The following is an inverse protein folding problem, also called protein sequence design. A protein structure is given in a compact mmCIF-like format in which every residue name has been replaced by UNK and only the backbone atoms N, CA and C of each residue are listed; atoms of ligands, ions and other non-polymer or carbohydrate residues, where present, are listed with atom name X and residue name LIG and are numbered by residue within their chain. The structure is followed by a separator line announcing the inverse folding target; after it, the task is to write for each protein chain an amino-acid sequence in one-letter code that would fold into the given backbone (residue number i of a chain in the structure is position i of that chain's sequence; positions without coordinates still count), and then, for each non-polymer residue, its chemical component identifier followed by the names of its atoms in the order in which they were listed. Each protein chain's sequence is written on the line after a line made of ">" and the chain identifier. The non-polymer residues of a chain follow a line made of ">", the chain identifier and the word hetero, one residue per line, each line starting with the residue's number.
data_IF_268649949952
#
_entry.id   IF_268649949952
#
_cell.length_a   1.000
_cell.length_b   1.000
_cell.length_c   1.000
_cell.angle_alpha   90.00
_cell.angle_beta   90.00
_cell.angle_gamma   90.00
#
_symmetry.space_group_name_H-M   'P 1'
#
loop_
_entity.id
_entity.type
_entity.pdbx_description
1 polymer ?
#
# COMPACT_ATOMS: atom_id res chain seq x y z
N UNK A 1 10.71 41.45 7.76
CA UNK A 1 12.31 41.25 7.85
C UNK A 1 12.47 39.77 7.17
N UNK A 2 12.61 39.96 5.78
CA UNK A 2 12.27 38.56 4.81
C UNK A 2 13.88 37.73 5.15
N UNK A 3 13.41 36.26 5.28
CA UNK A 3 14.21 35.05 5.26
C UNK A 3 15.24 35.04 4.29
N UNK A 4 16.76 34.94 4.42
CA UNK A 4 17.86 35.44 3.14
C UNK A 4 18.26 34.15 2.80
N UNK A 5 18.00 32.96 3.09
CA UNK A 5 18.46 31.79 2.88
C UNK A 5 18.05 31.20 1.74
N UNK A 6 18.70 31.74 0.80
CA UNK A 6 18.82 30.81 -0.78
C UNK A 6 19.77 29.88 -0.65
N UNK A 7 19.78 29.15 0.87
CA UNK A 7 20.31 27.23 0.89
C UNK A 7 19.68 26.50 0.60
N UNK A 8 20.40 25.92 0.46
CA UNK A 8 19.74 24.25 -0.08
C UNK A 8 20.07 23.36 1.07
N UNK A 9 18.54 22.81 1.70
CA UNK A 9 18.71 21.83 2.52
C UNK A 9 18.55 20.21 2.22
N UNK A 10 19.67 19.54 2.45
CA UNK A 10 19.74 18.49 1.97
C UNK A 10 19.88 17.18 2.81
N UNK A 11 18.34 16.57 2.24
CA UNK A 11 18.03 15.72 4.14
C UNK A 11 18.27 14.38 3.19
N UNK A 12 19.25 13.84 3.92
CA UNK A 12 19.01 11.94 3.94
C UNK A 12 18.16 11.78 5.00
N UNK A 13 17.33 10.65 4.27
CA UNK A 13 16.21 9.60 5.09
C UNK A 13 17.08 8.10 4.67
N UNK A 14 17.22 7.41 5.70
CA UNK A 14 17.59 5.72 5.63
C UNK A 14 16.76 5.31 6.55
N UNK A 15 15.37 4.72 5.81
CA UNK A 15 14.62 4.27 5.79
C UNK A 15 14.72 2.74 6.52
N UNK A 16 14.51 2.35 7.99
CA UNK A 16 14.77 0.87 8.22
C UNK A 16 13.06 0.26 8.62
N UNK A 17 13.15 0.03 7.44
CA UNK A 17 11.66 -0.95 6.58
C UNK A 17 11.92 -2.66 7.40
N UNK A 18 10.32 -2.82 8.15
CA UNK A 18 10.44 -4.25 8.53
C UNK A 18 10.68 -4.89 7.91
N UNK A 19 10.91 -6.19 7.87
CA UNK A 19 10.89 -7.01 6.50
C UNK A 19 10.12 -7.68 6.00
N UNK A 20 10.41 -8.08 4.21
CA UNK A 20 8.64 -8.18 3.35
C UNK A 20 8.36 -9.46 4.32
N UNK A 21 7.38 -9.66 4.33
CA UNK A 21 6.33 -11.14 4.37
C UNK A 21 6.55 -12.14 3.61
N UNK A 22 7.01 -13.37 3.67
CA UNK A 22 6.25 -14.19 2.27
C UNK A 22 5.37 -15.27 3.04
N UNK A 23 4.34 -15.48 2.37
CA UNK A 23 3.35 -16.19 3.07
C UNK A 23 3.03 -17.32 2.04
N UNK A 24 3.09 -18.46 2.22
CA UNK A 24 3.16 -19.94 1.70
C UNK A 24 1.63 -20.62 2.37
N UNK A 25 1.03 -20.98 0.97
CA UNK A 25 0.12 -21.14 1.06
C UNK A 25 -0.15 -22.91 0.88
N UNK A 26 -0.48 -23.89 0.97
CA UNK A 26 -0.09 -24.97 0.95
C UNK A 26 0.48 -26.02 1.30
N UNK A 27 1.35 -27.13 0.20
CA UNK A 27 2.35 -27.62 0.87
C UNK A 27 3.10 -28.28 -0.35
N UNK A 28 4.83 -29.08 -0.41
CA UNK A 28 5.42 -29.91 -1.31
C UNK A 28 7.00 -28.82 -1.65
N UNK A 29 7.62 -29.89 -2.58
CA UNK A 29 8.87 -29.39 -2.37
C UNK A 29 9.20 -27.97 -3.01
N UNK A 30 8.29 -27.20 -3.76
CA UNK A 30 8.53 -26.31 -4.51
C UNK A 30 7.95 -25.12 -2.99
N UNK A 31 7.59 -25.16 -1.97
CA UNK A 31 6.89 -24.64 -1.02
C UNK A 31 8.24 -24.83 -0.02
N UNK A 32 8.78 -25.90 0.58
CA UNK A 32 9.30 -26.39 1.21
C UNK A 32 10.90 -25.81 0.92
N UNK A 33 11.35 -25.65 -0.26
CA UNK A 33 12.79 -24.74 -1.07
C UNK A 33 12.63 -23.29 -1.08
N UNK A 34 11.21 -22.73 -1.41
CA UNK A 34 10.71 -21.33 -1.45
C UNK A 34 10.84 -20.63 0.10
N UNK A 35 10.31 -22.14 1.20
CA UNK A 35 10.72 -21.42 2.36
C UNK A 35 12.04 -20.83 2.61
N UNK A 36 12.89 -22.14 2.29
CA UNK A 36 13.90 -22.00 2.69
C UNK A 36 15.47 -20.98 2.12
N UNK A 37 15.20 -20.73 0.59
CA UNK A 37 15.49 -19.14 0.04
C UNK A 37 14.75 -17.90 0.42
N UNK A 38 13.76 -17.79 0.83
CA UNK A 38 12.79 -16.52 1.39
C UNK A 38 13.81 -16.16 2.57
N UNK A 39 13.76 -17.76 3.50
CA UNK A 39 14.91 -17.14 5.11
C UNK A 39 15.81 -16.75 4.82
N UNK A 40 16.85 -17.27 4.07
CA UNK A 40 18.00 -16.94 3.67
C UNK A 40 18.06 -15.63 3.05
N UNK A 41 17.37 -14.88 2.48
CA UNK A 41 16.65 -13.48 1.86
C UNK A 41 16.03 -12.70 2.47
N UNK A 42 16.22 -12.58 3.92
CA UNK A 42 15.50 -12.19 4.91
C UNK A 42 14.00 -11.72 5.20
N UNK A 43 13.02 -12.59 4.48
CA UNK A 43 12.07 -12.69 3.91
C UNK A 43 11.89 -13.09 5.71
N UNK A 44 10.61 -12.68 6.26
CA UNK A 44 9.91 -13.44 7.34
C UNK A 44 8.64 -14.21 6.58
N UNK A 45 8.86 -15.32 6.63
CA UNK A 45 8.31 -16.47 5.82
C UNK A 45 7.22 -17.24 6.76
N UNK A 46 6.09 -17.37 6.46
CA UNK A 46 5.03 -17.68 7.44
C UNK A 46 4.80 -19.11 5.99
N UNK A 47 4.19 -20.37 6.53
CA UNK A 47 3.48 -21.09 5.74
C UNK A 47 2.15 -20.87 6.61
N UNK A 48 0.86 -20.90 5.75
CA UNK A 48 -0.19 -21.21 6.95
C UNK A 48 -1.57 -21.79 5.71
N UNK A 49 -2.65 -22.05 6.28
CA UNK A 49 -4.10 -21.83 5.73
C UNK A 49 -4.25 -20.92 5.12
N UNK A 50 -5.12 -21.17 3.93
CA UNK A 50 -5.74 -19.95 3.41
C UNK A 50 -6.65 -18.65 4.23
N UNK A 51 -7.19 -19.17 5.45
CA UNK A 51 -8.05 -18.20 6.47
C UNK A 51 -6.95 -17.49 7.12
N UNK A 52 -6.00 -18.12 7.68
CA UNK A 52 -4.81 -17.54 8.80
C UNK A 52 -3.76 -17.02 8.26
N UNK A 53 -3.61 -17.00 6.83
CA UNK A 53 -2.79 -15.86 5.33
C UNK A 53 -3.90 -14.70 6.04
N UNK A 54 -5.01 -14.44 5.54
CA UNK A 54 -5.23 -13.67 5.18
C UNK A 54 -5.95 -12.98 6.26
N UNK A 55 -6.23 -13.52 7.89
CA UNK A 55 -6.11 -12.78 8.88
C UNK A 55 -4.78 -12.09 9.48
N UNK A 56 -3.62 -12.41 8.58
CA UNK A 56 -2.52 -12.13 9.13
C UNK A 56 -2.32 -10.93 8.02
N UNK A 57 -2.50 -11.15 6.87
CA UNK A 57 -2.35 -9.76 5.92
C UNK A 57 -3.91 -8.38 6.37
N UNK A 58 -4.33 -8.95 7.30
CA UNK A 58 -5.75 -8.09 7.13
C UNK A 58 -4.78 -7.15 8.23
N UNK A 59 -3.92 -7.97 9.30
CA UNK A 59 -3.40 -7.18 10.74
C UNK A 59 -2.20 -6.72 10.31
N UNK A 60 -1.80 -6.89 9.58
CA UNK A 60 -0.18 -6.55 9.17
C UNK A 60 -0.20 -5.32 8.45
N UNK A 61 0.44 -4.21 8.97
CA UNK A 61 0.74 -2.68 8.52
C UNK A 61 1.73 -3.48 7.04
N UNK A 62 2.09 -4.10 6.96
CA UNK A 62 3.20 -4.23 5.78
C UNK A 62 2.56 -5.22 4.51
N UNK A 63 1.30 -5.18 4.68
CA UNK A 63 0.23 -6.63 3.88
C UNK A 63 0.63 -6.02 2.20
N UNK A 64 0.95 -4.70 2.08
CA UNK A 64 0.66 -4.34 0.71
C UNK A 64 2.63 -4.59 0.33
N UNK A 65 3.46 -4.86 0.97
CA UNK A 65 4.59 -5.37 0.73
C UNK A 65 4.68 -7.19 0.50
N UNK A 66 3.56 -7.40 1.39
CA UNK A 66 3.85 -9.00 1.65
C UNK A 66 3.51 -9.70 0.11
N UNK A 67 4.31 -10.93 -0.10
CA UNK A 67 3.87 -11.56 -1.20
C UNK A 67 3.31 -13.16 -0.39
N UNK A 68 2.30 -13.28 -1.52
CA UNK A 68 1.82 -14.58 -1.34
C UNK A 68 1.53 -15.94 -2.51
N UNK A 69 2.32 -16.90 -2.33
CA UNK A 69 2.55 -18.07 -3.23
C UNK A 69 1.37 -18.68 -2.59
N UNK A 70 0.42 -19.74 -3.77
CA UNK A 70 -0.33 -20.25 -3.81
C UNK A 70 0.11 -21.82 -4.30
N UNK A 71 0.41 -22.97 -3.50
CA UNK A 71 0.49 -24.21 -4.10
C UNK A 71 -0.09 -25.57 -3.47
N UNK A 72 -1.09 -25.89 -3.75
CA UNK A 72 -2.55 -26.58 -2.70
C UNK A 72 -2.31 -27.88 -3.32
N UNK A 73 -1.57 -28.28 -5.08
CA UNK A 73 -1.72 -29.02 -5.62
C UNK A 73 -3.11 -29.56 -6.42
N UNK A 74 -4.09 -28.80 -6.25
CA UNK A 74 -5.38 -28.77 -6.73
C UNK A 74 -6.35 -28.92 -5.45
N UNK A 75 -6.44 -29.39 -4.38
CA UNK A 75 -7.64 -29.42 -3.16
C UNK A 75 -8.39 -27.98 -2.91
N UNK A 76 -7.53 -27.03 -3.03
CA UNK A 76 -8.03 -25.64 -2.30
C UNK A 76 -7.75 -24.53 -2.97
N UNK A 77 -6.98 -24.60 -4.13
CA UNK A 77 -6.98 -23.24 -4.40
C UNK A 77 -7.20 -22.06 -5.26
N UNK A 78 -8.72 -22.75 -5.21
CA UNK A 78 -10.10 -21.47 -5.77
C UNK A 78 -9.97 -20.94 -4.60
N UNK A 79 -10.24 -21.26 -3.30
CA UNK A 79 -10.67 -21.16 -1.72
C UNK A 79 -9.86 -20.18 -1.28
N UNK A 80 -8.64 -20.66 -1.32
CA UNK A 80 -7.30 -19.67 -1.14
C UNK A 80 -6.89 -18.99 -1.67
N UNK A 81 -7.31 -18.12 -3.01
CA UNK A 81 -7.10 -17.58 -3.99
C UNK A 81 -8.25 -16.46 -3.57
N UNK A 82 -9.66 -16.88 -3.62
CA UNK A 82 -11.06 -15.80 -3.25
C UNK A 82 -10.23 -15.36 -1.98
N UNK A 83 -9.47 -15.65 -0.59
CA UNK A 83 -9.08 -15.17 0.47
C UNK A 83 -8.33 -14.09 0.64
N UNK A 84 -7.28 -14.78 -0.66
CA UNK A 84 -6.38 -13.86 -0.63
C UNK A 84 -6.15 -12.68 -1.42
N UNK A 85 -6.67 -12.80 -2.79
CA UNK A 85 -6.67 -11.50 -3.47
C UNK A 85 -8.14 -10.59 -3.13
N UNK A 86 -8.92 -10.64 -1.93
CA UNK A 86 -9.57 -9.64 -0.80
C UNK A 86 -8.82 -9.15 -0.20
N UNK A 87 -7.36 -9.28 0.45
CA UNK A 87 -6.35 -8.81 0.84
C UNK A 87 -5.42 -7.17 0.33
N UNK A 88 -5.03 -6.76 0.89
CA UNK A 88 -4.33 -5.67 0.79
C UNK A 88 -2.74 -6.39 0.31
N UNK A 89 -2.75 -7.11 0.02
CA UNK A 89 -1.26 -8.38 -0.39
C UNK A 89 -0.69 -7.67 -1.25
N UNK A 90 0.59 -7.01 -1.59
CA UNK A 90 1.11 -6.48 -2.57
C UNK A 90 1.76 -7.33 -3.89
N UNK A 91 1.39 -9.08 -3.42
CA UNK A 91 1.87 -9.67 -5.02
C UNK A 91 1.00 -11.39 -3.76
N UNK A 92 0.40 -11.61 -5.29
CA UNK A 92 0.00 -12.69 -4.72
C UNK A 92 -0.14 -13.69 -6.23
N UNK A 93 0.22 -15.27 -6.00
CA UNK A 93 0.33 -15.88 -7.04
C UNK A 93 0.42 -17.26 -7.24
N UNK A 94 0.46 -17.74 -8.10
CA UNK A 94 -0.66 -19.42 -7.99
C UNK A 94 0.74 -20.19 -8.57
N UNK A 95 1.77 -21.70 -8.33
CA UNK A 95 2.08 -22.47 -8.29
C UNK A 95 1.42 -23.64 -9.33
N UNK A 96 1.31 -23.46 -10.62
CA UNK A 96 0.14 -24.11 -11.55
C UNK A 96 0.82 -24.48 -12.76
N UNK A 97 0.54 -24.97 -14.01
CA UNK A 97 0.84 -24.90 -15.09
C UNK A 97 0.11 -24.08 -15.75
N UNK A 98 0.69 -23.35 -17.13
CA UNK A 98 -0.47 -22.54 -18.01
C UNK A 98 -1.69 -23.07 -18.22
N UNK A 99 -1.94 -24.09 -18.28
CA UNK A 99 -3.23 -24.87 -18.85
C UNK A 99 -4.06 -24.41 -17.46
N UNK A 100 -3.54 -25.53 -16.52
CA UNK A 100 -4.26 -24.91 -15.08
C UNK A 100 -4.16 -23.55 -14.51
N UNK A 101 -3.89 -22.74 -14.47
CA UNK A 101 -3.64 -21.21 -13.88
C UNK A 101 -5.12 -20.88 -14.78
N UNK A 102 -5.31 -20.96 -16.53
CA UNK A 102 -6.43 -20.05 -17.09
C UNK A 102 -7.56 -20.88 -16.57
N UNK A 103 -7.49 -22.20 -16.35
CA UNK A 103 -8.51 -22.93 -16.00
C UNK A 103 -9.22 -22.42 -14.58
N UNK A 104 -8.46 -22.17 -13.77
CA UNK A 104 -8.64 -21.36 -11.98
C UNK A 104 -9.29 -20.21 -12.30
N UNK A 105 -8.60 -19.49 -13.02
CA UNK A 105 -9.19 -17.88 -13.80
C UNK A 105 -9.99 -17.50 -13.96
N UNK A 106 -10.94 -18.57 -14.98
CA UNK A 106 -11.75 -18.74 -15.60
C UNK A 106 -13.12 -18.91 -14.34
N UNK A 107 -12.89 -20.39 -13.86
CA UNK A 107 -13.93 -20.20 -12.26
C UNK A 107 -13.46 -19.14 -11.53
N UNK A 108 -12.95 -18.52 -11.26
CA UNK A 108 -12.88 -17.50 -10.09
C UNK A 108 -13.63 -16.24 -10.72
N UNK A 109 -13.26 -16.09 -11.65
CA UNK A 109 -14.41 -15.33 -12.76
C UNK A 109 -15.68 -15.60 -12.55
N UNK A 110 -16.15 -17.06 -12.73
CA UNK A 110 -17.53 -17.80 -12.74
C UNK A 110 -18.11 -17.45 -11.41
N UNK A 111 -17.41 -17.35 -10.26
CA UNK A 111 -17.52 -17.02 -9.11
C UNK A 111 -18.15 -16.05 -8.53
N UNK A 112 -17.83 -14.64 -9.45
CA UNK A 112 -17.96 -13.36 -9.04
C UNK A 112 -16.54 -12.98 -8.91
N UNK A 113 -15.66 -13.52 -8.76
CA UNK A 113 -13.98 -12.47 -8.65
C UNK A 113 -14.19 -11.49 -9.22
N UNK A 114 -13.81 -9.85 -8.78
CA UNK A 114 -13.73 -8.77 -9.53
C UNK A 114 -12.88 -8.90 -10.87
N UNK A 115 -12.25 -8.42 -11.69
CA UNK A 115 -11.51 -8.27 -12.72
C UNK A 115 -10.35 -7.86 -12.10
N UNK A 116 -10.61 -6.83 -11.84
CA UNK A 116 -9.50 -5.83 -10.76
C UNK A 116 -8.43 -6.61 -9.89
N UNK A 117 -8.90 -7.73 -9.30
CA UNK A 117 -8.52 -8.85 -8.21
C UNK A 117 -8.18 -9.67 -9.20
N UNK A 118 -8.59 -10.20 -10.03
CA UNK A 118 -7.94 -11.39 -10.62
C UNK A 118 -6.76 -10.69 -11.60
N UNK A 119 -6.86 -9.53 -12.04
CA UNK A 119 -5.42 -8.53 -12.67
C UNK A 119 -4.47 -8.52 -12.05
N UNK A 120 -4.78 -9.01 -10.28
CA UNK A 120 -3.19 -9.12 -9.36
C UNK A 120 -3.14 -10.71 -9.27
N UNK A 121 -3.53 -11.48 -9.88
CA UNK A 121 -3.22 -12.94 -9.69
C UNK A 121 -1.89 -13.14 -10.79
N UNK A 122 -0.82 -13.47 -10.73
CA UNK A 122 0.37 -13.98 -11.41
C UNK A 122 0.09 -15.27 -11.27
N UNK A 123 -0.18 -15.97 -12.01
CA UNK A 123 0.23 -17.30 -12.59
C UNK A 123 -0.07 -17.81 -14.25
N UNK A 124 1.05 -18.70 -14.50
CA UNK A 124 1.81 -19.39 -13.08
C UNK A 124 2.99 -18.26 -12.90
N UNK A 125 3.20 -18.66 -11.35
CA UNK A 125 4.23 -18.16 -10.28
C UNK A 125 5.70 -18.35 -10.97
N UNK A 126 6.49 -17.36 -11.00
CA UNK A 126 7.86 -17.06 -11.33
C UNK A 126 8.23 -16.78 -12.71
N UNK A 127 9.28 -16.61 -12.70
CA UNK A 127 10.08 -16.12 -14.40
C UNK A 127 10.38 -16.84 -14.88
N UNK A 128 10.44 -17.08 -16.44
CA UNK A 128 10.83 -17.87 -17.00
C UNK A 128 11.76 -18.53 -17.21
N UNK A 129 12.77 -19.19 -16.74
CA UNK A 129 14.08 -19.39 -16.82
C UNK A 129 14.55 -21.40 -17.20
N UNK A 130 13.01 -21.57 -17.75
CA UNK A 130 13.62 -22.62 -18.33
C UNK A 130 13.42 -23.92 -17.19
N UNK A 131 12.68 -23.50 -15.72
CA UNK A 131 13.15 -24.49 -14.34
C UNK A 131 12.32 -25.76 -14.42
N UNK A 132 12.78 -26.69 -14.12
CA UNK A 132 12.45 -28.15 -13.84
C UNK A 132 12.31 -28.79 -12.76
N UNK A 133 13.41 -27.94 -11.55
CA UNK A 133 13.72 -28.92 -9.95
C UNK A 133 12.53 -27.98 -9.42
N UNK A 134 12.12 -28.28 -8.49
CA UNK A 134 11.75 -27.68 -7.33
C UNK A 134 12.26 -26.22 -6.54
N UNK A 135 13.99 -26.30 -6.66
CA UNK A 135 14.91 -25.92 -6.19
C UNK A 135 14.72 -24.53 -7.68
N UNK A 136 14.78 -25.01 -8.52
CA UNK A 136 14.78 -23.96 -9.60
C UNK A 136 13.81 -22.97 -10.01
N UNK A 137 12.44 -23.76 -9.96
CA UNK A 137 11.25 -23.14 -9.79
C UNK A 137 11.19 -22.06 -8.31
N UNK A 138 11.22 -22.74 -7.66
CA UNK A 138 11.22 -21.66 -5.80
C UNK A 138 12.21 -20.14 -6.12
N UNK A 139 13.26 -20.61 -7.24
CA UNK A 139 14.37 -19.61 -6.97
C UNK A 139 13.65 -18.51 -8.39
N UNK A 140 12.95 -19.36 -9.38
CA UNK A 140 12.49 -18.59 -10.08
C UNK A 140 11.30 -17.36 -9.83
N UNK A 141 10.16 -18.08 -8.89
CA UNK A 141 9.31 -17.16 -7.75
C UNK A 141 9.41 -16.53 -7.15
N UNK A 142 11.23 -16.79 -6.21
CA UNK A 142 11.67 -15.77 -5.53
C UNK A 142 12.42 -14.76 -6.29
N UNK A 143 12.94 -14.74 -7.42
CA UNK A 143 13.20 -13.81 -8.45
C UNK A 143 12.28 -12.72 -8.88
N UNK A 144 10.98 -13.19 -9.10
CA UNK A 144 10.03 -12.57 -9.51
C UNK A 144 9.42 -11.71 -8.46
N UNK A 145 9.18 -12.47 -6.69
CA UNK A 145 8.71 -11.70 -6.30
C UNK A 145 9.93 -10.36 -5.79
N UNK A 146 11.27 -10.81 -5.67
CA UNK A 146 11.78 -9.51 -5.46
C UNK A 146 11.96 -8.63 -6.73
N UNK A 147 11.85 -9.24 -7.53
CA UNK A 147 11.93 -7.86 -9.20
C UNK A 147 10.05 -7.13 -9.14
N UNK A 148 8.79 -7.94 -8.60
CA UNK A 148 7.82 -7.29 -7.98
C UNK A 148 7.79 -5.92 -7.15
N UNK A 149 8.58 -6.24 -5.63
CA UNK A 149 8.90 -5.31 -4.59
C UNK A 149 9.79 -4.53 -4.92
N UNK A 150 10.60 -4.27 -5.91
CA UNK A 150 11.75 -3.51 -6.78
C UNK A 150 11.10 -2.45 -7.65
N UNK A 151 10.81 -2.78 -8.44
CA UNK A 151 10.04 -2.72 -9.11
C UNK A 151 8.55 -1.66 -9.05
N UNK A 152 7.86 -1.79 -7.73
CA UNK A 152 6.99 -1.44 -7.00
C UNK A 152 7.58 -0.01 -6.50
N UNK A 153 7.06 0.86 -7.17
CA UNK A 153 7.84 2.46 -6.86
C UNK A 153 6.86 2.14 -5.44
N UNK A 154 7.90 2.75 -4.38
CA UNK A 154 7.31 2.61 -3.25
C UNK A 154 6.72 3.64 -3.13
N UNK A 155 5.00 3.19 -2.40
CA UNK A 155 4.10 4.60 -1.75
C UNK A 155 4.56 4.74 -0.45
N UNK A 156 5.39 6.03 -0.94
CA UNK A 156 6.04 6.63 0.07
C UNK A 156 4.27 7.08 0.51
N UNK A 157 4.04 6.96 1.96
CA UNK A 157 2.66 7.17 2.30
C UNK A 157 2.77 8.49 2.36
N UNK A 158 1.78 9.18 1.57
CA UNK A 158 0.77 9.95 1.67
C UNK A 158 -0.09 10.12 2.88
N UNK A 159 -0.04 9.57 3.75
CA UNK A 159 -0.52 9.65 5.19
C UNK A 159 0.42 11.36 5.65
N UNK A 160 0.06 11.93 4.90
CA UNK A 160 -0.26 13.57 5.00
C UNK A 160 -1.70 14.20 4.75
N UNK A 161 -2.40 13.33 5.43
CA UNK A 161 -3.77 13.40 5.38
C UNK A 161 -4.43 14.86 6.93
N UNK A 162 -3.38 15.42 6.69
CA UNK A 162 -4.20 16.66 7.55
C UNK A 162 -3.92 17.72 6.15
N UNK A 163 -5.20 18.15 5.61
CA UNK A 163 -5.61 19.59 5.00
C UNK A 163 -5.99 19.81 6.17
N UNK A 164 -4.69 20.48 6.42
CA UNK A 164 -4.68 22.11 7.01
C UNK A 164 -5.42 22.81 6.38
N UNK A 165 -7.16 23.33 6.49
CA UNK A 165 -7.80 23.91 6.09
C UNK A 165 -7.50 25.33 6.60
N UNK A 166 -6.45 26.45 5.44
CA UNK A 166 -6.12 27.41 5.88
C UNK A 166 -6.95 28.53 5.30
N UNK A 167 -7.20 29.63 6.18
CA UNK A 167 -8.24 31.01 5.50
C UNK A 167 -7.20 31.50 5.43
N UNK A 168 -7.42 32.42 4.23
CA UNK A 168 -6.67 34.16 4.47
C UNK A 168 -7.23 35.10 5.04
N UNK A 169 -6.39 35.42 6.13
CA UNK A 169 -7.33 36.62 6.75
C UNK A 169 -7.04 37.95 5.86
N UNK A 170 -8.25 38.57 5.65
CA UNK A 170 -8.60 39.47 4.52
C UNK A 170 -7.67 40.83 4.86
N UNK A 171 -7.81 40.94 5.96
CA UNK A 171 -6.93 42.61 6.50
C UNK A 171 -5.30 42.79 6.06
N UNK A 172 -4.56 41.02 6.66
CA UNK A 172 -2.90 41.22 6.74
C UNK A 172 -2.56 40.19 5.55
N UNK A 173 -3.41 39.18 5.47
CA UNK A 173 -3.04 38.26 4.28
C UNK A 173 -2.54 37.23 4.47
N UNK A 174 -2.37 37.20 6.16
CA UNK A 174 -2.12 35.94 6.90
C UNK A 174 -2.58 34.60 6.95
N UNK A 175 -2.00 33.58 6.42
CA UNK A 175 -2.99 32.40 6.64
C UNK A 175 -3.18 31.76 8.13
N UNK A 176 -4.52 31.45 8.56
CA UNK A 176 -5.12 31.27 9.29
C UNK A 176 -5.44 29.94 9.25
N UNK A 177 -4.76 28.41 10.66
CA UNK A 177 -5.76 27.16 10.50
C UNK A 177 -6.74 27.49 11.00
N UNK A 178 -8.42 26.90 10.55
CA UNK A 178 -9.26 26.97 10.75
C UNK A 178 -9.73 26.22 12.41
N UNK A 179 -9.24 25.09 12.27
CA UNK A 179 -9.20 24.35 13.38
C UNK A 179 -8.89 24.94 14.51
N UNK A 180 -8.13 25.81 14.92
CA UNK A 180 -7.57 26.30 15.80
C UNK A 180 -7.91 27.79 16.07
N UNK A 181 -8.69 29.13 14.98
CA UNK A 181 -8.82 30.12 14.75
C UNK A 181 -9.58 30.86 16.35
N UNK A 182 -9.08 31.69 17.03
CA UNK A 182 -9.45 31.98 18.19
C UNK A 182 -10.54 33.33 17.92
N UNK A 183 -10.36 34.09 16.48
CA UNK A 183 -10.75 34.93 16.10
C UNK A 183 -11.68 34.77 14.88
N UNK A 184 -12.91 35.01 14.73
CA UNK A 184 -13.82 34.75 13.88
C UNK A 184 -14.61 35.96 13.69
N UNK A 185 -15.22 36.26 12.25
CA UNK A 185 -16.90 37.40 12.20
C UNK A 185 -17.45 36.41 11.30
N UNK A 186 -18.99 36.57 11.08
CA UNK A 186 -19.66 35.86 10.02
C UNK A 186 -19.95 37.04 9.14
N UNK A 187 -20.02 36.96 7.58
CA UNK A 187 -20.36 38.09 7.04
C UNK A 187 -21.43 37.28 5.54
N UNK A 188 -22.77 38.00 5.34
CA UNK A 188 -23.27 37.61 4.28
C UNK A 188 -23.08 35.79 4.06
N UNK A 189 -23.19 34.78 5.51
CA UNK A 189 -23.16 33.16 5.01
C UNK A 189 -21.65 33.19 5.65
N UNK A 190 -20.79 33.42 5.38
CA UNK A 190 -19.69 32.92 5.62
C UNK A 190 -18.83 33.41 6.64
N UNK A 191 -17.98 32.17 7.40
CA UNK A 191 -17.21 32.51 8.28
C UNK A 191 -15.85 33.15 7.82
N UNK A 192 -15.34 34.50 8.41
CA UNK A 192 -13.89 34.84 7.92
C UNK A 192 -12.89 34.50 9.22
N UNK A 193 -12.12 34.68 8.87
CA UNK A 193 -10.55 33.95 10.13
C UNK A 193 -9.84 34.80 10.38
N UNK A 194 -9.01 35.60 11.17
CA UNK A 194 -8.15 36.21 11.65
C UNK A 194 -7.13 35.75 12.47
N UNK A 195 -5.96 36.22 12.04
CA UNK A 195 -4.77 36.11 12.34
C UNK A 195 -4.56 36.43 14.14
N UNK A 196 -5.11 37.52 14.19
CA UNK A 196 -4.98 38.40 15.78
C UNK A 196 -6.47 39.08 16.00
N UNK A 197 -6.88 39.06 17.44
CA UNK A 197 -8.15 40.09 17.83
C UNK A 197 -8.03 41.48 16.87
N UNK A 198 -7.11 41.96 16.80
CA UNK A 198 -7.17 43.49 16.03
C UNK A 198 -6.95 43.79 14.67
N UNK A 199 -6.98 42.62 13.69
CA UNK A 199 -7.49 42.04 12.71
C UNK A 199 -9.00 41.88 12.61
N UNK A 200 -9.35 41.11 13.18
CA UNK A 200 -10.91 41.05 13.45
C UNK A 200 -11.31 42.42 13.30
N UNK A 201 -10.87 43.09 14.66
CA UNK A 201 -11.39 44.68 14.81
C UNK A 201 -11.57 45.84 13.57
N UNK A 202 -9.84 45.14 12.83
CA UNK A 202 -10.59 46.25 12.06
C UNK A 202 -11.05 46.00 10.82
N UNK A 203 -11.79 44.81 10.73
CA UNK A 203 -12.36 44.01 9.53
C UNK A 203 -13.76 44.36 10.42
N UNK A 204 -14.46 44.15 11.70
CA UNK A 204 -15.41 44.55 12.09
C UNK A 204 -16.12 45.96 12.15
N UNK A 205 -14.84 47.03 11.78
CA UNK A 205 -15.30 48.16 12.05
C UNK A 205 -15.58 48.91 10.15
N UNK A 206 -14.23 48.53 9.72
CA UNK A 206 -14.64 48.42 7.79
C UNK A 206 -14.68 47.61 7.34
N UNK A 207 -15.63 46.97 7.20
CA UNK A 207 -15.69 45.14 6.71
C UNK A 207 -15.78 45.83 5.06
N UNK A 208 -16.23 46.99 3.92
CA UNK A 208 -16.05 47.21 3.26
C UNK A 208 -14.57 47.33 2.14
N UNK A 209 -14.02 47.61 3.14
CA UNK A 209 -12.09 47.84 2.75
C UNK A 209 -11.72 46.88 2.17
N UNK A 210 -11.61 45.31 2.85
CA UNK A 210 -11.08 44.03 3.22
C UNK A 210 -11.97 42.88 2.25
N UNK A 211 -13.01 43.31 1.16
CA UNK A 211 -13.33 42.21 0.29
C UNK A 211 -12.50 42.41 -1.01
#
# INVERSE_FOLDING_TARGET
>A
MTCHSGGTLEIYVEPYLARPLLVLIGHGPVLEALATFGRATEYAVHTLGASEAASLLESSPTARRAAVVVATHADSDEEALVQVLGTDAGYVSLVASRRRATAIAERLQQRGVPLEQLARLKAPAGLDIGAESPDEIAISILAEIIQHRRTAKPALSAKSTATEAHAIDPVCGMAVDIAGAAHRSERSGRTVYFCCAACKTSFDQEPARHV
#
